data_IF_272167209507
#
_entry.id   IF_272167209507
#
_cell.length_a   1.000
_cell.length_b   1.000
_cell.length_c   1.000
_cell.angle_alpha   90.00
_cell.angle_beta   90.00
_cell.angle_gamma   90.00
#
_symmetry.space_group_name_H-M   'P 1'
#
loop_
_entity.id
_entity.type
_entity.pdbx_description
1 polymer ?
#
# COMPACT_ATOMS: atom_id res chain seq x y z
N UNK A 1 8.32 -0.33 3.66
CA UNK A 1 8.81 -1.82 2.26
C UNK A 1 9.88 -2.28 2.34
N UNK A 2 9.37 -3.95 2.19
CA UNK A 2 10.39 -4.97 2.31
C UNK A 2 11.14 -5.37 1.28
N UNK A 3 12.20 -5.36 1.25
CA UNK A 3 12.59 -5.94 -0.23
C UNK A 3 12.65 -7.37 -0.48
N UNK A 4 13.36 -7.87 0.31
CA UNK A 4 13.22 -9.12 0.60
C UNK A 4 12.25 -10.44 1.73
N UNK A 5 11.81 -10.67 1.42
CA UNK A 5 11.61 -11.72 0.61
C UNK A 5 10.53 -11.18 -0.58
N UNK A 6 10.00 -9.88 -0.46
CA UNK A 6 9.12 -8.96 -1.44
C UNK A 6 9.80 -8.42 -2.07
N UNK A 7 11.02 -8.86 -3.15
CA UNK A 7 11.49 -8.28 -3.83
C UNK A 7 10.61 -8.46 -5.60
N UNK A 8 9.88 -9.32 -5.69
CA UNK A 8 8.72 -9.56 -7.24
C UNK A 8 8.40 -8.39 -6.81
N UNK A 9 7.41 -7.95 -5.46
CA UNK A 9 6.26 -6.74 -5.28
C UNK A 9 7.34 -5.87 -6.16
N UNK A 10 8.63 -5.39 -5.58
CA UNK A 10 9.04 -4.19 -5.55
C UNK A 10 9.98 -4.58 -7.43
N UNK A 11 10.38 -4.88 -7.64
CA UNK A 11 10.74 -4.92 -8.82
C UNK A 11 9.63 -4.96 -9.94
N UNK A 12 8.04 -5.57 -9.80
CA UNK A 12 7.03 -5.46 -10.80
C UNK A 12 6.71 -3.81 -10.79
N UNK A 13 7.07 -3.32 -9.82
CA UNK A 13 6.49 -1.75 -9.46
C UNK A 13 7.46 -0.82 -10.29
N UNK A 14 8.70 -1.06 -9.88
CA UNK A 14 9.85 -0.48 -11.08
C UNK A 14 9.80 -0.97 -12.33
N UNK A 15 8.87 -2.07 -12.41
CA UNK A 15 9.06 -1.86 -13.78
C UNK A 15 7.28 -1.53 -14.51
N UNK A 16 6.32 -1.01 -13.69
CA UNK A 16 5.36 -0.45 -14.08
C UNK A 16 4.59 -1.39 -14.23
N UNK A 17 4.40 -2.85 -13.82
CA UNK A 17 3.41 -3.58 -13.29
C UNK A 17 2.02 -3.20 -13.14
N UNK A 18 2.43 -2.56 -12.24
CA UNK A 18 0.62 -1.83 -11.02
C UNK A 18 0.76 -0.74 -11.40
N UNK A 19 -0.11 0.16 -10.67
CA UNK A 19 0.01 1.13 -10.21
C UNK A 19 -0.51 1.15 -8.76
N UNK A 20 0.40 2.07 -7.93
CA UNK A 20 0.50 2.27 -6.34
C UNK A 20 -0.04 3.45 -6.09
N UNK A 21 -0.78 3.53 -5.24
CA UNK A 21 -2.04 4.53 -4.65
C UNK A 21 -1.20 4.74 -2.76
N UNK A 22 -1.12 5.79 -3.02
CA UNK A 22 -0.41 6.55 -1.93
C UNK A 22 -1.11 7.95 -1.31
N UNK A 23 -1.05 8.19 0.03
CA UNK A 23 -1.11 9.56 0.42
C UNK A 23 -0.13 10.11 0.72
N UNK A 24 -0.24 11.69 1.27
CA UNK A 24 0.91 12.11 2.22
C UNK A 24 1.12 11.23 3.50
N UNK A 25 0.29 10.87 4.26
CA UNK A 25 0.59 9.95 5.87
C UNK A 25 1.10 8.84 5.23
N UNK A 26 0.69 7.88 4.25
CA UNK A 26 1.67 6.79 3.84
C UNK A 26 2.80 6.99 3.65
N UNK A 27 3.36 7.95 2.79
CA UNK A 27 4.53 8.34 2.49
C UNK A 27 5.33 8.44 3.63
N UNK A 28 4.88 9.15 4.80
CA UNK A 28 5.35 9.84 5.94
C UNK A 28 5.72 8.46 6.80
N UNK A 29 4.64 7.36 7.02
CA UNK A 29 4.45 5.82 7.50
C UNK A 29 5.73 5.27 6.94
N UNK A 30 5.47 5.02 5.67
CA UNK A 30 7.00 4.37 5.02
C UNK A 30 8.47 4.96 5.48
N UNK A 31 8.50 6.02 5.35
CA UNK A 31 9.75 7.12 5.49
C UNK A 31 10.30 6.63 6.63
N UNK A 32 9.00 6.72 8.18
CA UNK A 32 9.14 6.44 9.09
C UNK A 32 9.82 4.67 9.52
N UNK A 33 9.07 3.94 9.11
CA UNK A 33 9.37 2.51 9.21
C UNK A 33 10.56 2.31 8.81
N UNK A 34 11.08 2.69 7.56
CA UNK A 34 12.27 2.21 6.59
C UNK A 34 13.68 3.20 6.97
N UNK A 35 13.60 4.35 8.00
CA UNK A 35 14.32 4.74 8.59
C UNK A 35 14.64 4.16 10.07
N UNK A 36 13.62 3.65 10.45
CA UNK A 36 13.54 2.64 12.21
C UNK A 36 14.33 1.77 11.47
N UNK A 37 14.17 0.51 10.68
CA UNK A 37 14.23 -0.86 11.25
C UNK A 37 15.48 -0.64 9.89
N UNK A 38 15.83 0.09 9.05
CA UNK A 38 16.90 -0.22 8.05
C UNK A 38 17.97 0.66 8.56
N UNK A 39 17.61 2.04 7.73
CA UNK A 39 18.42 3.42 7.61
C UNK A 39 17.90 4.55 7.11
N UNK A 40 18.01 6.13 7.78
CA UNK A 40 17.93 6.67 7.10
C UNK A 40 18.23 6.55 5.60
N UNK A 41 18.79 6.26 5.10
CA UNK A 41 20.04 6.70 4.06
C UNK A 41 19.07 5.52 3.00
N UNK A 42 18.70 4.90 3.21
CA UNK A 42 17.47 3.66 2.54
C UNK A 42 16.36 3.93 2.08
N UNK A 43 15.81 4.93 3.69
CA UNK A 43 13.99 5.34 3.18
C UNK A 43 14.46 6.57 2.21
N UNK A 44 14.90 7.18 2.77
CA UNK A 44 15.20 7.81 1.33
C UNK A 44 15.46 7.78 -0.30
N UNK A 45 16.23 6.96 -0.25
CA UNK A 45 16.10 6.76 -1.37
C UNK A 45 14.56 5.42 -2.09
N UNK A 46 14.30 4.75 -0.99
CA UNK A 46 13.14 4.02 -1.39
C UNK A 46 11.82 5.03 -1.74
N UNK A 47 12.05 6.17 -0.68
CA UNK A 47 10.69 7.03 -1.29
C UNK A 47 11.02 7.40 -2.10
N UNK A 48 12.20 8.44 -2.73
CA UNK A 48 12.64 8.87 -3.73
C UNK A 48 12.04 8.00 -4.97
N UNK A 49 12.19 6.82 -5.26
CA UNK A 49 12.15 6.06 -6.15
C UNK A 49 10.79 5.98 -5.99
N UNK A 50 9.73 5.72 -5.21
CA UNK A 50 8.15 5.51 -5.20
C UNK A 50 7.89 6.60 -5.82
N UNK A 51 7.80 7.90 -5.30
CA UNK A 51 7.09 9.36 -5.70
C UNK A 51 7.68 9.44 -7.26
N UNK A 52 8.86 9.39 -7.81
CA UNK A 52 9.44 9.68 -9.28
C UNK A 52 9.26 8.13 -10.26
N UNK A 53 8.37 7.64 -9.73
CA UNK A 53 7.66 6.47 -10.81
C UNK A 53 6.59 6.87 -11.78
N UNK A 54 6.61 6.66 -12.79
CA UNK A 54 5.34 7.33 -13.33
C UNK A 54 4.03 6.69 -13.30
N UNK A 55 4.35 5.29 -13.00
CA UNK A 55 3.06 4.61 -12.09
C UNK A 55 2.58 4.52 -10.64
N UNK A 56 2.98 5.56 -9.86
CA UNK A 56 2.54 6.57 -8.60
C UNK A 56 1.03 7.24 -8.69
N UNK A 57 0.41 6.86 -7.48
CA UNK A 57 -0.40 7.68 -7.74
C UNK A 57 -1.29 8.38 -6.44
N UNK A 58 -0.88 9.47 -6.10
CA UNK A 58 -1.09 10.70 -5.49
C UNK A 58 -2.64 10.85 -4.85
N UNK A 59 -3.24 10.71 -3.79
CA UNK A 59 -4.32 10.81 -3.17
C UNK A 59 -4.57 11.08 -2.06
N UNK A 60 -5.21 12.12 -1.78
CA UNK A 60 -5.03 12.72 -0.15
C UNK A 60 -6.58 12.45 -0.11
N UNK A 61 -7.58 11.34 0.71
CA UNK A 61 -8.43 11.32 1.06
C UNK A 61 -9.27 12.65 1.53
N UNK A 62 -10.35 13.42 1.46
CA UNK A 62 -11.02 14.57 2.23
C UNK A 62 -12.11 13.78 3.35
N UNK A 63 -12.26 12.46 3.38
CA UNK A 63 -13.35 11.75 4.17
C UNK A 63 -12.26 10.75 4.96
N UNK A 64 -12.38 11.34 6.10
CA UNK A 64 -12.08 9.29 7.01
C UNK A 64 -13.44 8.44 7.35
N UNK A 65 -13.32 7.48 7.04
CA UNK A 65 -14.23 6.44 7.27
C UNK A 65 -14.35 5.71 8.08
N UNK A 66 -12.81 5.45 8.96
CA UNK A 66 -12.72 5.18 10.44
C UNK A 66 -13.54 3.56 10.41
N UNK A 67 -13.10 2.46 9.57
CA UNK A 67 -13.45 1.68 8.91
C UNK A 67 -12.59 0.14 9.99
N UNK A 68 -11.52 0.84 10.58
CA UNK A 68 -11.16 -0.44 10.76
C UNK A 68 -10.50 0.20 12.56
N UNK A 69 -11.43 -0.57 13.57
CA UNK A 69 -11.68 0.14 14.70
C UNK A 69 -10.22 -0.67 15.75
N UNK A 70 -9.81 -1.76 15.24
CA UNK A 70 -8.59 -2.55 16.40
C UNK A 70 -7.26 -1.46 16.00
N UNK A 71 -6.95 -1.43 15.18
CA UNK A 71 -5.81 -0.29 14.91
C UNK A 71 -6.08 0.66 14.05
N UNK A 72 -6.36 2.30 14.66
CA UNK A 72 -6.74 3.59 14.20
C UNK A 72 -5.68 4.04 12.87
N UNK A 73 -4.65 3.40 13.20
CA UNK A 73 -3.33 4.00 11.99
C UNK A 73 -3.29 3.04 10.37
N UNK A 74 -4.26 1.92 10.58
CA UNK A 74 -3.94 1.30 9.41
C UNK A 74 -5.40 1.87 8.77
N UNK A 75 -6.37 2.73 9.08
CA UNK A 75 -7.43 3.64 8.42
C UNK A 75 -6.64 4.39 7.23
N UNK A 76 -5.56 4.84 7.38
CA UNK A 76 -4.80 5.94 6.01
C UNK A 76 -5.12 5.41 4.61
N UNK A 77 -4.40 3.72 4.94
CA UNK A 77 -4.61 2.97 3.79
C UNK A 77 -6.00 2.42 3.16
N UNK A 78 -6.84 2.27 3.85
CA UNK A 78 -8.15 2.35 3.35
C UNK A 78 -8.52 3.18 3.09
N UNK A 79 -8.41 4.83 3.79
CA UNK A 79 -8.96 5.78 2.73
C UNK A 79 -8.61 6.39 2.27
N UNK A 80 -6.74 6.38 1.63
CA UNK A 80 -6.54 5.85 0.49
C UNK A 80 -6.91 5.48 -0.57
N UNK A 81 -7.38 4.30 -0.23
CA UNK A 81 -7.54 2.78 -0.92
C UNK A 81 -9.29 3.37 -2.25
N UNK A 82 -9.87 4.22 -1.07
CA UNK A 82 -11.16 4.51 -1.48
C UNK A 82 -10.81 5.82 -2.38
N UNK A 83 -10.18 6.80 -2.07
CA UNK A 83 -10.00 8.01 -2.83
C UNK A 83 -9.52 7.98 -4.25
N UNK A 84 -8.36 6.78 -4.02
CA UNK A 84 -7.80 6.81 -5.16
C UNK A 84 -8.53 5.19 -5.93
N UNK A 85 -10.04 5.04 -5.69
CA UNK A 85 -10.35 4.24 -6.16
C UNK A 85 -9.31 2.85 -6.71
N UNK A 86 -8.88 2.71 -5.68
CA UNK A 86 -7.82 1.42 -5.62
C UNK A 86 -8.69 -0.31 -6.06
N UNK A 87 -7.92 -0.91 -6.87
CA UNK A 87 -8.18 -2.15 -6.88
C UNK A 87 -8.51 -3.20 -5.51
N UNK A 88 -7.22 -2.66 -5.06
CA UNK A 88 -7.18 -3.83 -3.86
C UNK A 88 -6.13 -2.90 -2.71
N UNK A 89 -6.11 -3.12 -1.15
CA UNK A 89 -5.38 -3.30 -0.48
C UNK A 89 -4.92 -5.06 -0.20
N UNK A 90 -3.11 -4.34 -0.71
CA UNK A 90 -2.10 -5.83 -0.57
C UNK A 90 -1.69 -5.79 1.18
N UNK A 91 -2.01 -7.00 1.84
CA UNK A 91 -1.92 -6.52 3.77
C UNK A 91 -1.67 -8.11 4.04
N UNK A 92 -0.82 -8.52 4.67
CA UNK A 92 -0.69 -9.82 5.65
C UNK A 92 -1.48 -9.50 7.10
N UNK A 93 -1.98 -7.88 7.59
CA UNK A 93 -2.31 -7.68 8.81
C UNK A 93 -3.55 -7.94 8.88
N UNK A 94 -4.15 -8.79 9.83
CA UNK A 94 -5.12 -9.70 9.46
C UNK A 94 -6.34 -8.41 10.32
N UNK A 95 -6.36 -7.18 10.71
CA UNK A 95 -6.81 -5.58 10.98
C UNK A 95 -7.66 -5.91 9.98
N UNK A 96 -7.48 -6.02 8.57
CA UNK A 96 -7.54 -5.49 7.49
C UNK A 96 -9.15 -6.58 7.24
N UNK A 97 -9.23 -7.28 7.58
CA UNK A 97 -10.24 -8.65 7.24
C UNK A 97 -11.84 -8.21 7.64
N UNK A 98 -11.87 -7.05 8.64
CA UNK A 98 -13.01 -6.50 8.57
C UNK A 98 -13.49 -5.94 7.85
N UNK A 99 -13.00 -5.63 6.88
CA UNK A 99 -13.17 -4.92 5.45
C UNK A 99 -14.51 -5.84 4.41
N UNK A 100 -13.70 -7.26 4.56
CA UNK A 100 -14.54 -7.77 3.94
C UNK A 100 -16.27 -7.82 4.11
N UNK A 101 -16.78 -7.78 5.34
CA UNK A 101 -17.66 -7.76 6.33
C UNK A 101 -19.18 -6.42 5.67
N UNK A 102 -17.92 -5.55 4.98
CA UNK A 102 -18.18 -3.87 5.03
C UNK A 102 -18.66 -3.87 3.48
N UNK A 103 -19.84 -4.48 3.41
CA UNK A 103 -20.31 -4.18 1.52
C UNK A 103 -20.24 -2.59 1.45
N UNK A 104 -20.22 -1.61 1.72
CA UNK A 104 -20.26 -0.02 1.30
C UNK A 104 -19.55 1.12 1.74
N UNK A 105 -18.24 1.44 1.80
CA UNK A 105 -17.67 1.48 0.70
C UNK A 105 -17.03 0.17 0.56
N UNK A 106 -16.89 -0.34 -0.64
CA UNK A 106 -15.95 -1.55 -0.79
C UNK A 106 -14.83 -1.52 -1.12
N UNK A 107 -13.57 -2.45 0.26
CA UNK A 107 -12.45 -2.32 -0.75
C UNK A 107 -12.01 -3.85 -0.38
N UNK A 108 -11.25 -4.38 -1.42
CA UNK A 108 -11.06 -5.44 -1.47
C UNK A 108 -9.53 -5.57 -0.77
N UNK A 109 -9.18 -6.88 -0.49
CA UNK A 109 -8.17 -7.00 0.68
C UNK A 109 -7.70 -8.29 0.19
N UNK A 110 -6.31 -8.31 -0.24
CA UNK A 110 -5.59 -9.68 -0.70
C UNK A 110 -4.07 -9.62 -0.08
N UNK A 111 -3.74 -11.33 0.16
CA UNK A 111 -2.72 -11.50 0.63
C UNK A 111 -1.00 -10.84 -0.49
N UNK A 112 -0.46 -10.82 0.36
CA UNK A 112 0.90 -11.03 -0.65
C UNK A 112 1.25 -11.93 -1.48
N UNK A 113 1.29 -13.17 -1.10
CA UNK A 113 1.12 -14.40 -1.91
C UNK A 113 0.02 -14.26 -2.80
N UNK A 114 -1.49 -13.93 -2.74
CA UNK A 114 -2.20 -13.90 -3.93
C UNK A 114 -1.98 -12.94 -5.18
N UNK A 115 -1.43 -11.66 -4.36
CA UNK A 115 -0.81 -10.82 -5.45
C UNK A 115 0.48 -10.93 -6.44
N UNK A 116 1.26 -11.68 -5.81
CA UNK A 116 2.37 -12.75 -6.66
C UNK A 116 1.66 -13.04 -7.33
N UNK A 117 0.92 -14.02 -7.41
CA UNK A 117 0.19 -14.96 -8.27
C UNK A 117 -0.44 -14.46 -9.42
N UNK A 118 -0.99 -13.19 -9.28
CA UNK A 118 -1.77 -12.11 -9.45
C UNK A 118 -0.50 -11.21 -10.59
N UNK A 119 0.42 -11.41 -10.30
CA UNK A 119 1.38 -10.79 -11.07
C UNK A 119 1.68 -11.66 -12.09
N UNK A 120 1.82 -13.05 -11.40
CA UNK A 120 2.61 -13.83 -12.45
C UNK A 120 1.61 -14.21 -13.89
N UNK A 121 0.64 -13.87 -13.49
CA UNK A 121 -0.62 -13.68 -14.85
C UNK A 121 -0.70 -13.01 -15.85
N UNK A 122 -0.26 -11.38 -15.20
CA UNK A 122 -0.39 -11.09 -16.19
C UNK A 122 1.16 -10.29 -16.64
N UNK A 123 2.17 -10.76 -16.68
CA UNK A 123 3.22 -10.98 -17.26
C UNK A 123 3.84 -12.05 -17.56
#
# INVERSE_FOLDING_TARGET
MVIYPYSKVWNAFLSGDYNLCVSNEIIEEYSEVLSRNISPQVSEAIVYAILTRPNIIRKDPHYTFALIEADKDDNKFVDCAIAANAKCIVTEDKHFKVLEDIPFPKVEVISIEDFKCYLDKWI
#
